data_IF_877627835453
#
_entry.id   IF_877627835453
#
_cell.length_a   1.000
_cell.length_b   1.000
_cell.length_c   1.000
_cell.angle_alpha   90.00
_cell.angle_beta   90.00
_cell.angle_gamma   90.00
#
_symmetry.space_group_name_H-M   'P 1'
#
loop_
_entity.id
_entity.type
_entity.pdbx_description
1 polymer ?
#
# COMPACT_ATOMS: atom_id res chain seq x y z
N UNK A 1 39.12 11.82 -48.06
CA UNK A 1 38.08 12.63 -47.85
C UNK A 1 37.15 10.70 -47.04
N UNK A 2 37.19 10.48 -45.76
CA UNK A 2 36.55 11.14 -44.58
C UNK A 2 34.68 10.63 -45.35
N UNK A 3 34.18 9.44 -44.34
CA UNK A 3 33.46 9.63 -43.31
C UNK A 3 33.53 8.27 -42.41
N UNK A 4 34.02 8.23 -40.84
CA UNK A 4 33.96 7.10 -40.34
C UNK A 4 32.76 7.60 -38.90
N UNK A 5 31.93 6.14 -39.29
CA UNK A 5 30.56 7.12 -38.38
C UNK A 5 30.69 6.12 -37.18
N UNK A 6 30.88 6.86 -36.11
CA UNK A 6 31.24 6.60 -34.35
C UNK A 6 29.66 6.49 -33.94
N UNK A 7 29.41 5.08 -34.02
CA UNK A 7 28.48 4.75 -32.79
C UNK A 7 28.27 4.57 -31.71
N UNK A 8 27.78 6.17 -31.30
CA UNK A 8 27.60 6.21 -29.97
C UNK A 8 26.70 5.28 -28.85
N UNK A 9 27.46 4.47 -28.24
CA UNK A 9 26.51 3.82 -27.24
C UNK A 9 26.23 4.99 -25.99
N UNK A 10 24.85 5.60 -25.94
CA UNK A 10 24.65 5.95 -24.79
C UNK A 10 24.28 5.30 -23.57
N UNK A 11 24.89 4.73 -22.35
CA UNK A 11 24.39 3.73 -21.41
C UNK A 11 23.16 4.53 -20.66
N UNK A 12 22.22 4.37 -20.84
CA UNK A 12 21.04 5.17 -19.84
C UNK A 12 21.21 4.80 -18.40
N UNK A 13 22.07 4.93 -17.55
CA UNK A 13 21.62 4.31 -16.15
C UNK A 13 20.41 5.09 -15.61
N UNK A 14 19.52 4.18 -15.88
CA UNK A 14 18.20 4.50 -14.96
C UNK A 14 18.42 4.03 -13.32
N UNK A 15 18.23 5.50 -12.75
CA UNK A 15 18.02 5.36 -11.31
C UNK A 15 16.91 4.43 -11.06
N UNK A 16 17.42 3.42 -10.41
CA UNK A 16 16.12 2.60 -9.93
C UNK A 16 15.67 3.22 -8.26
N UNK A 17 14.73 4.43 -8.68
CA UNK A 17 14.09 5.04 -7.16
C UNK A 17 13.84 4.10 -6.53
N UNK A 18 14.43 4.00 -5.36
CA UNK A 18 14.44 3.12 -4.18
C UNK A 18 13.24 3.81 -3.92
N UNK A 19 11.49 3.05 -3.67
CA UNK A 19 10.61 3.66 -3.39
C UNK A 19 10.47 2.59 -1.98
N UNK A 20 11.13 3.87 -1.35
CA UNK A 20 11.08 3.44 0.30
C UNK A 20 9.73 3.61 0.56
N UNK A 21 8.65 2.66 0.99
CA UNK A 21 7.53 1.91 0.99
C UNK A 21 6.30 2.69 1.88
N UNK A 22 6.45 3.71 1.39
CA UNK A 22 5.14 4.34 1.56
C UNK A 22 4.47 4.61 0.04
N UNK A 23 2.86 4.37 -0.03
CA UNK A 23 2.47 4.29 -1.30
C UNK A 23 2.64 4.67 -2.32
N UNK A 24 2.28 4.65 -3.23
CA UNK A 24 2.75 5.37 -4.60
C UNK A 24 2.61 6.63 -4.29
N UNK A 25 3.02 7.83 -4.94
CA UNK A 25 2.73 9.00 -4.76
C UNK A 25 1.97 9.78 -5.72
N UNK A 26 1.51 10.85 -5.00
CA UNK A 26 0.01 11.50 -6.22
C UNK A 26 0.87 11.61 -7.59
N UNK A 27 0.18 11.47 -8.57
CA UNK A 27 0.88 12.04 -10.05
C UNK A 27 -0.52 13.13 -10.48
N UNK A 28 0.27 14.19 -11.31
CA UNK A 28 -0.58 15.02 -12.28
C UNK A 28 0.07 14.61 -13.58
N UNK A 29 -0.48 14.88 -14.32
CA UNK A 29 0.22 14.57 -15.83
C UNK A 29 -1.11 14.53 -17.14
N UNK A 30 -0.85 15.64 -17.87
CA UNK A 30 -1.89 15.95 -18.84
C UNK A 30 -3.27 16.09 -18.62
N UNK A 31 -3.66 17.16 -17.55
CA UNK A 31 -5.03 17.14 -16.52
C UNK A 31 -5.51 16.09 -15.70
N UNK A 32 -4.79 14.90 -15.98
CA UNK A 32 -5.06 13.80 -14.66
C UNK A 32 -4.44 13.95 -13.78
N UNK A 33 -4.89 13.84 -12.24
CA UNK A 33 -4.56 13.97 -11.17
C UNK A 33 -4.75 12.26 -10.63
N UNK A 34 -3.82 11.42 -10.27
CA UNK A 34 -4.11 10.33 -9.86
C UNK A 34 -3.27 10.01 -8.54
N UNK A 35 -4.61 9.85 -7.73
CA UNK A 35 -4.25 9.23 -5.81
C UNK A 35 -4.06 8.08 -5.63
N UNK A 36 -3.36 7.17 -5.37
CA UNK A 36 -3.35 6.00 -5.26
C UNK A 36 -4.04 5.65 -3.94
N UNK A 37 -3.95 6.51 -2.95
CA UNK A 37 -4.96 6.52 -1.41
C UNK A 37 -5.15 7.11 -0.39
N UNK A 38 -6.38 7.39 -0.31
CA UNK A 38 -7.02 8.17 0.21
C UNK A 38 -7.84 7.80 1.94
N UNK A 39 -6.98 8.05 2.98
CA UNK A 39 -7.31 7.77 4.44
C UNK A 39 -8.28 8.39 5.00
N UNK A 40 -9.10 7.91 5.57
CA UNK A 40 -10.38 8.34 6.61
C UNK A 40 -10.04 8.08 8.29
N UNK A 41 -10.72 9.20 8.71
CA UNK A 41 -10.26 8.93 10.05
C UNK A 41 -10.42 7.73 10.52
N UNK A 42 -11.66 6.72 10.01
CA UNK A 42 -12.00 5.31 10.66
C UNK A 42 -11.25 4.18 9.70
N UNK A 43 -10.96 4.34 8.44
CA UNK A 43 -10.61 3.50 7.37
C UNK A 43 -9.28 4.00 6.63
N UNK A 44 -7.84 3.30 7.33
CA UNK A 44 -6.90 3.77 5.96
C UNK A 44 -7.16 2.61 4.77
N UNK A 45 -7.01 3.93 3.61
CA UNK A 45 -7.05 3.33 2.37
C UNK A 45 -8.61 2.93 1.87
N UNK A 46 -9.24 3.83 2.25
CA UNK A 46 -10.82 3.32 2.20
C UNK A 46 -11.17 4.16 1.14
N UNK A 47 -10.37 4.67 0.05
CA UNK A 47 -10.54 4.88 -1.22
C UNK A 47 -9.29 5.04 -2.01
N UNK A 48 -8.92 4.43 -2.84
CA UNK A 48 -8.05 3.92 -3.68
C UNK A 48 -7.94 4.32 -5.03
N UNK A 49 -7.13 4.00 -5.85
CA UNK A 49 -6.86 4.56 -7.51
C UNK A 49 -8.07 5.44 -7.68
N UNK A 50 -7.96 6.80 -7.66
CA UNK A 50 -8.96 7.68 -7.75
C UNK A 50 -8.48 8.93 -8.77
N UNK A 51 -8.80 9.02 -9.74
CA UNK A 51 -8.70 10.00 -10.36
C UNK A 51 -9.65 10.69 -10.76
N UNK A 52 -9.06 12.17 -10.72
CA UNK A 52 -9.59 13.29 -11.48
C UNK A 52 -9.72 13.94 -12.52
N UNK A 53 -10.16 14.24 -13.48
CA UNK A 53 -9.93 15.18 -14.42
C UNK A 53 -10.31 16.45 -14.59
N UNK A 54 -9.00 17.48 -14.68
CA UNK A 54 -9.41 18.95 -14.84
C UNK A 54 -10.15 19.42 -15.95
N UNK A 55 -11.15 19.80 -15.71
CA UNK A 55 -11.91 20.02 -17.18
C UNK A 55 -11.65 21.86 -17.61
N UNK A 56 -11.73 22.12 -19.00
CA UNK A 56 -11.17 23.16 -19.74
C UNK A 56 -11.97 24.55 -18.60
N UNK A 57 -13.05 24.24 -17.98
CA UNK A 57 -13.26 25.67 -17.00
C UNK A 57 -12.73 25.38 -15.66
N UNK A 58 -11.93 24.51 -15.30
CA UNK A 58 -11.07 24.95 -14.21
C UNK A 58 -11.69 23.98 -13.23
N UNK A 59 -12.55 22.97 -13.49
CA UNK A 59 -12.99 22.45 -11.95
C UNK A 59 -12.49 20.80 -11.82
N UNK A 60 -12.04 20.24 -10.79
CA UNK A 60 -12.18 18.75 -10.76
C UNK A 60 -13.35 18.11 -11.29
N UNK A 61 -13.31 17.18 -11.86
CA UNK A 61 -14.39 16.29 -12.33
C UNK A 61 -14.00 14.85 -11.43
N UNK A 62 -14.11 13.97 -10.76
CA UNK A 62 -13.78 12.60 -9.91
C UNK A 62 -14.62 11.91 -11.41
N UNK A 63 -13.09 10.64 -11.53
CA UNK A 63 -13.78 9.86 -13.13
C UNK A 63 -13.83 8.63 -12.48
N UNK A 64 -12.55 7.97 -11.43
CA UNK A 64 -12.93 6.81 -11.18
C UNK A 64 -12.34 7.02 -9.82
N UNK A 65 -12.54 6.09 -9.19
CA UNK A 65 -12.75 5.42 -7.68
C UNK A 65 -12.56 3.68 -7.01
N UNK A 66 -11.66 3.41 -6.29
CA UNK A 66 -12.24 2.24 -5.81
C UNK A 66 -12.31 2.44 -4.48
N UNK A 67 -13.55 1.70 -3.95
CA UNK A 67 -13.47 2.35 -2.21
C UNK A 67 -13.94 0.45 -1.02
N UNK A 68 -13.26 0.79 -0.22
CA UNK A 68 -13.56 -0.44 1.00
C UNK A 68 -14.97 -0.24 0.93
N UNK A 69 -15.75 -1.65 0.89
CA UNK A 69 -17.28 -1.71 1.37
C UNK A 69 -18.27 -0.64 0.79
N UNK A 70 -17.94 0.26 -0.11
CA UNK A 70 -19.44 0.83 -0.87
C UNK A 70 -19.61 0.68 -2.01
N UNK A 71 -20.95 0.37 -2.38
CA UNK A 71 -21.49 0.06 -3.89
C UNK A 71 -22.28 0.68 -4.65
N UNK A 72 -22.10 1.91 -4.73
CA UNK A 72 -22.91 2.71 -5.42
C UNK A 72 -22.05 3.15 -6.50
N UNK A 73 -21.95 2.65 -7.33
CA UNK A 73 -21.11 3.45 -8.90
C UNK A 73 -19.65 3.11 -8.35
N UNK A 74 -19.28 2.71 -7.80
CA UNK A 74 -17.64 2.69 -7.57
C UNK A 74 -16.91 0.92 -7.36
N UNK A 75 -15.71 0.86 -8.07
CA UNK A 75 -15.32 0.02 -7.83
C UNK A 75 -14.74 -1.03 -5.90
N UNK A 76 -15.58 -1.94 -5.93
CA UNK A 76 -15.58 -2.29 -4.84
C UNK A 76 -14.66 -3.00 -4.16
N UNK A 77 -13.49 -2.54 -3.48
CA UNK A 77 -12.76 -3.58 -2.69
C UNK A 77 -13.30 -4.37 -1.26
N UNK A 78 -12.77 -5.03 -1.19
CA UNK A 78 -13.08 -6.12 0.09
C UNK A 78 -12.05 -5.55 0.72
N UNK A 79 -11.59 -6.48 2.19
CA UNK A 79 -10.97 -6.72 3.18
C UNK A 79 -10.45 -8.48 3.02
N UNK A 80 -9.54 -8.57 3.12
CA UNK A 80 -9.44 -10.26 2.91
C UNK A 80 -9.38 -10.67 4.23
N UNK A 81 -9.22 -11.92 5.08
CA UNK A 81 -9.49 -12.46 6.85
C UNK A 81 -7.78 -12.71 6.93
N UNK A 82 -7.81 -12.26 8.02
CA UNK A 82 -6.46 -12.26 8.36
C UNK A 82 -6.66 -13.28 9.95
N UNK A 83 -5.32 -14.53 9.49
CA UNK A 83 -5.92 -15.72 10.04
C UNK A 83 -5.00 -15.90 11.12
N UNK A 84 -3.39 -14.87 10.55
CA UNK A 84 -1.99 -14.97 11.88
C UNK A 84 -1.42 -13.62 11.30
N UNK A 85 -0.79 -13.04 11.99
CA UNK A 85 0.17 -12.08 11.99
C UNK A 85 1.56 -12.12 12.93
N UNK A 86 2.53 -12.70 12.63
CA UNK A 86 3.64 -12.99 13.26
C UNK A 86 4.39 -11.54 13.10
N UNK A 87 5.22 -10.90 14.32
CA UNK A 87 5.76 -9.66 14.71
C UNK A 87 7.38 -10.55 13.81
N UNK A 88 8.43 -10.00 13.45
CA UNK A 88 9.86 -10.32 13.38
C UNK A 88 10.43 -8.53 13.59
N UNK A 89 11.10 -8.70 14.71
CA UNK A 89 12.44 -7.56 14.64
C UNK A 89 13.34 -8.56 14.68
N UNK A 90 14.79 -7.22 13.70
CA UNK A 90 15.92 -7.53 13.76
C UNK A 90 16.84 -7.14 15.44
N UNK A 91 17.43 -7.95 15.48
CA UNK A 91 18.60 -7.69 16.37
C UNK A 91 19.71 -6.57 16.53
N UNK A 92 19.51 -6.10 15.16
CA UNK A 92 20.35 -4.71 14.50
C UNK A 92 19.87 -3.72 15.15
N UNK A 93 20.27 -2.20 15.04
CA UNK A 93 20.46 -1.42 15.44
C UNK A 93 20.44 0.06 14.31
N UNK A 94 19.68 0.53 13.95
CA UNK A 94 18.14 0.68 13.78
C UNK A 94 17.91 -0.91 13.77
N UNK A 95 16.51 -0.92 14.63
CA UNK A 95 15.77 -2.03 14.61
C UNK A 95 14.45 -1.95 13.36
N UNK A 96 14.55 -3.11 12.79
CA UNK A 96 13.57 -3.07 11.41
C UNK A 96 12.41 -4.29 12.25
N UNK A 97 11.32 -3.66 11.93
CA UNK A 97 10.30 -4.59 11.97
C UNK A 97 9.25 -4.76 11.05
N UNK A 98 9.33 -6.48 10.94
CA UNK A 98 8.36 -6.95 9.85
C UNK A 98 6.76 -7.32 10.26
N UNK A 99 5.75 -7.17 9.99
CA UNK A 99 4.59 -7.91 9.95
C UNK A 99 4.35 -9.16 9.20
N UNK A 100 4.72 -10.32 9.23
CA UNK A 100 4.51 -11.41 8.50
C UNK A 100 3.05 -11.80 8.93
N UNK A 101 2.60 -11.76 7.75
CA UNK A 101 0.57 -11.76 7.74
C UNK A 101 0.16 -12.84 6.55
N UNK A 102 -0.49 -13.63 7.06
CA UNK A 102 -1.13 -14.31 6.36
C UNK A 102 -2.81 -14.69 6.85
N UNK A 103 -3.58 -14.84 5.81
CA UNK A 103 -5.20 -14.99 5.85
C UNK A 103 -5.73 -15.28 4.50
N UNK A 104 -6.53 -15.09 4.17
CA UNK A 104 -7.21 -15.92 2.77
C UNK A 104 -8.50 -14.89 2.23
N UNK A 105 -9.10 -15.09 0.78
CA UNK A 105 -10.47 -14.77 0.27
C UNK A 105 -10.76 -15.15 -0.38
N UNK A 106 -11.76 -14.95 -0.84
CA UNK A 106 -12.74 -15.83 -2.15
C UNK A 106 -11.79 -15.32 -3.75
N UNK A 107 -11.62 -15.98 -4.00
CA UNK A 107 -11.21 -15.69 -5.42
C UNK A 107 -12.05 -15.97 -6.61
N UNK A 108 -13.56 -15.83 -6.39
CA UNK A 108 -14.56 -15.78 -7.06
C UNK A 108 -14.05 -14.53 -8.25
N UNK A 109 -14.41 -14.52 -9.24
CA UNK A 109 -14.25 -13.41 -9.99
C UNK A 109 -12.94 -12.66 -10.27
N UNK A 110 -11.61 -13.80 -10.24
CA UNK A 110 -10.42 -13.62 -10.42
C UNK A 110 -10.10 -12.31 -9.51
N UNK A 111 -10.60 -12.32 -8.48
CA UNK A 111 -10.02 -11.28 -7.74
C UNK A 111 -8.28 -11.25 -7.14
N UNK A 112 -7.59 -10.52 -7.13
CA UNK A 112 -6.11 -10.47 -6.59
C UNK A 112 -6.09 -9.71 -5.55
N UNK A 113 -4.94 -9.70 -4.49
CA UNK A 113 -4.52 -9.11 -3.61
C UNK A 113 -4.40 -7.58 -4.45
N UNK A 114 -4.83 -6.55 -3.44
CA UNK A 114 -4.39 -4.96 -3.96
C UNK A 114 -3.50 -4.26 -2.63
N UNK A 115 -3.75 -3.17 -2.44
CA UNK A 115 -2.91 -2.49 -1.85
C UNK A 115 -2.89 -3.12 -0.68
N UNK A 116 -1.47 -2.43 0.07
CA UNK A 116 -1.30 -1.96 1.26
C UNK A 116 -1.45 -0.69 1.71
N UNK A 117 -2.27 -0.52 3.09
CA UNK A 117 -2.32 0.88 3.13
C UNK A 117 -2.10 1.04 5.02
N UNK A 118 -0.77 2.07 5.44
CA UNK A 118 -0.71 2.39 6.13
C UNK A 118 -0.97 3.35 7.27
N UNK A 119 -0.95 3.50 8.16
CA UNK A 119 -1.45 4.92 8.82
C UNK A 119 -0.70 4.41 10.29
N UNK A 120 0.30 5.37 11.15
CA UNK A 120 0.53 5.65 12.28
C UNK A 120 0.16 6.89 12.99
N UNK A 121 -0.73 6.50 14.46
CA UNK A 121 -1.27 7.41 14.78
C UNK A 121 -1.54 7.27 16.08
N UNK A 122 -0.93 7.97 17.33
CA UNK A 122 -1.31 7.45 19.12
C UNK A 122 -0.72 6.05 19.00
N UNK A 123 0.70 5.94 18.63
CA UNK A 123 1.12 4.90 18.73
C UNK A 123 0.78 3.57 18.20
N UNK A 124 -0.74 3.82 16.79
CA UNK A 124 -0.97 2.03 16.63
C UNK A 124 -0.95 2.78 15.11
N UNK A 125 -0.54 1.46 14.74
CA UNK A 125 -0.43 1.62 13.58
C UNK A 125 -1.74 0.33 12.81
N UNK A 126 -2.42 1.52 12.04
CA UNK A 126 -3.57 0.76 11.12
C UNK A 126 -3.29 0.43 9.95
N UNK A 127 -3.25 -1.02 9.83
CA UNK A 127 -2.96 -1.30 7.91
C UNK A 127 -4.29 -2.11 7.54
N UNK A 128 -4.66 -1.82 6.59
CA UNK A 128 -5.53 -2.61 5.18
C UNK A 128 -4.69 -2.94 4.75
N UNK A 129 -5.15 -4.50 4.16
CA UNK A 129 -4.60 -5.55 3.07
C UNK A 129 -5.78 -5.47 2.01
N UNK A 130 -6.29 -4.83 1.36
CA UNK A 130 -7.49 -5.16 0.13
C UNK A 130 -7.32 -6.01 -0.97
N UNK A 131 -8.43 -6.77 -1.34
CA UNK A 131 -8.36 -7.21 -2.76
C UNK A 131 -9.04 -6.38 -3.71
N UNK A 132 -8.92 -6.46 -4.97
CA UNK A 132 -9.92 -5.80 -6.20
C UNK A 132 -10.95 -6.62 -6.14
N UNK A 133 -12.11 -5.35 -6.57
CA UNK A 133 -13.15 -6.14 -6.91
C UNK A 133 -13.49 -7.03 -7.78
N UNK A 134 -14.24 -8.19 -8.47
CA UNK A 134 -14.59 -8.77 -9.27
C UNK A 134 -14.68 -8.53 -10.47
N UNK A 135 -13.93 -8.77 -11.35
CA UNK A 135 -14.09 -8.76 -12.83
C UNK A 135 -15.90 -8.67 -13.57
N UNK A 136 -16.08 -7.99 -13.94
CA UNK A 136 -17.40 -7.79 -14.54
C UNK A 136 -17.80 -8.84 -15.47
N UNK A 137 -17.14 -10.17 -16.14
CA UNK A 137 -17.25 -11.27 -16.18
C UNK A 137 -17.69 -12.21 -15.34
N UNK A 138 -19.27 -12.72 -15.39
CA UNK A 138 -18.92 -13.73 -14.44
C UNK A 138 -18.30 -15.10 -14.91
N UNK A 139 -17.98 -15.06 -13.93
CA UNK A 139 -16.93 -16.65 -13.98
C UNK A 139 -17.54 -17.84 -12.90
N UNK A 140 -17.97 -18.48 -13.34
CA UNK A 140 -18.50 -19.67 -12.10
C UNK A 140 -17.44 -20.12 -10.68
N UNK A 141 -17.67 -19.87 -10.18
CA UNK A 141 -17.46 -19.55 -8.77
C UNK A 141 -17.38 -21.04 -7.79
N UNK A 142 -16.48 -22.05 -7.84
CA UNK A 142 -16.75 -22.86 -6.96
C UNK A 142 -16.59 -22.82 -5.32
N UNK A 143 -16.52 -21.44 -4.72
CA UNK A 143 -16.38 -21.04 -3.78
C UNK A 143 -15.05 -21.30 -3.21
N UNK A 144 -14.12 -21.32 -4.04
CA UNK A 144 -12.68 -21.38 -3.32
C UNK A 144 -12.09 -20.20 -2.65
N UNK A 145 -11.64 -20.56 -1.45
CA UNK A 145 -10.70 -19.97 -0.73
C UNK A 145 -9.17 -20.05 -1.06
N UNK A 146 -8.84 -18.41 -1.59
CA UNK A 146 -7.26 -18.23 -1.61
C UNK A 146 -6.33 -17.83 -1.08
N UNK A 147 -5.71 -18.51 -0.20
CA UNK A 147 -4.49 -18.23 1.01
C UNK A 147 -3.98 -17.66 0.33
N UNK A 148 -3.05 -16.24 1.12
CA UNK A 148 -1.86 -15.55 1.21
C UNK A 148 -0.78 -15.54 2.49
N UNK A 149 0.39 -14.92 2.08
CA UNK A 149 1.14 -14.50 2.78
C UNK A 149 2.08 -13.00 2.30
N UNK A 150 2.02 -12.05 3.27
CA UNK A 150 3.10 -10.66 2.56
C UNK A 150 3.86 -10.40 4.06
N UNK A 151 4.41 -9.62 3.75
CA UNK A 151 5.41 -9.48 4.84
C UNK A 151 5.47 -7.77 4.68
N UNK A 152 4.80 -6.93 5.66
CA UNK A 152 4.96 -5.98 5.92
C UNK A 152 6.04 -4.99 6.71
N UNK A 153 6.66 -4.22 5.81
CA UNK A 153 7.42 -3.39 6.81
C UNK A 153 6.91 -2.11 6.97
N UNK A 154 6.97 -2.44 8.93
CA UNK A 154 6.78 -1.19 9.55
C UNK A 154 7.25 0.15 9.83
N UNK A 155 7.07 1.41 9.25
CA UNK A 155 8.16 2.44 9.41
C UNK A 155 8.30 3.15 11.14
N UNK A 156 9.23 2.18 11.19
CA UNK A 156 9.73 2.52 12.62
C UNK A 156 11.15 3.28 13.15
N UNK A 157 11.39 3.40 12.32
CA UNK A 157 13.03 4.74 12.12
C UNK A 157 12.43 6.02 12.69
N UNK A 158 13.08 6.75 13.68
CA UNK A 158 13.00 7.41 14.20
C UNK A 158 11.97 7.58 15.47
N UNK A 159 11.05 6.61 15.51
CA UNK A 159 10.31 6.47 16.34
C UNK A 159 10.63 6.35 17.58
N UNK A 160 10.29 6.50 18.79
CA UNK A 160 10.97 6.77 20.40
C UNK A 160 10.28 5.42 21.22
N UNK A 161 11.52 4.90 21.97
CA UNK A 161 10.98 3.86 22.72
C UNK A 161 9.90 3.39 23.22
N UNK A 162 9.04 2.35 23.28
CA UNK A 162 8.03 2.34 23.69
C UNK A 162 7.23 1.30 22.77
N UNK A 163 5.71 0.94 23.83
CA UNK A 163 4.73 -0.10 22.89
C UNK A 163 3.96 0.35 21.53
N UNK A 164 3.96 -0.14 20.82
CA UNK A 164 3.33 0.18 19.27
C UNK A 164 2.31 -1.11 19.23
N UNK A 165 1.27 -0.87 18.99
CA UNK A 165 -0.14 -1.50 18.89
C UNK A 165 0.10 -1.14 17.16
N UNK A 166 -0.51 -2.62 16.53
CA UNK A 166 -0.87 -2.78 15.02
C UNK A 166 -2.75 -3.06 15.24
N UNK A 167 -3.01 -2.87 14.13
CA UNK A 167 -4.74 -3.56 13.72
C UNK A 167 -4.75 -3.41 12.21
N UNK A 168 -4.21 -4.71 11.06
CA UNK A 168 -4.30 -5.07 10.21
C UNK A 168 -5.80 -5.94 10.11
N UNK A 169 -6.35 -5.20 9.57
CA UNK A 169 -7.81 -5.76 9.16
C UNK A 169 -8.57 -6.05 10.22
N UNK A 170 -8.76 -5.57 11.74
CA UNK A 170 -9.35 -6.50 12.63
C UNK A 170 -8.63 -6.89 13.57
N UNK A 171 -7.46 -7.96 12.90
CA UNK A 171 -6.56 -8.64 13.95
C UNK A 171 -5.30 -7.81 14.49
N UNK A 172 -4.92 -7.60 15.70
CA UNK A 172 -4.52 -7.16 16.81
C UNK A 172 -3.38 -7.56 17.38
N UNK A 173 -2.66 -6.42 17.47
CA UNK A 173 -1.53 -6.84 18.61
C UNK A 173 -0.46 -5.90 19.15
N UNK A 174 0.94 -6.38 19.19
CA UNK A 174 2.05 -4.88 20.04
C UNK A 174 3.29 -5.83 19.23
N UNK A 175 3.80 -4.59 19.23
CA UNK A 175 5.07 -4.92 19.31
C UNK A 175 6.17 -3.71 20.10
N UNK A 176 7.15 -3.88 20.91
CA UNK A 176 8.24 -3.05 21.67
C UNK A 176 9.17 -2.33 21.41
N UNK A 177 9.74 -1.19 20.93
CA UNK A 177 11.13 -0.53 20.64
C UNK A 177 11.68 -0.32 22.18
N UNK A 178 12.47 -1.21 22.54
CA UNK A 178 12.99 -0.66 23.77
C UNK A 178 13.64 0.63 24.41
N UNK A 179 14.24 0.98 22.75
CA UNK A 179 14.79 2.57 22.97
C UNK A 179 14.42 3.02 21.81
N UNK A 180 15.05 4.50 21.71
CA UNK A 180 14.70 5.13 20.71
C UNK A 180 15.14 4.89 19.30
N UNK A 181 14.71 4.77 18.14
CA UNK A 181 15.06 3.84 16.97
C UNK A 181 15.01 4.78 15.82
N UNK A 182 16.45 5.40 16.35
CA UNK A 182 17.23 6.88 15.71
C UNK A 182 18.55 6.59 15.40
N UNK A 183 19.23 6.75 15.06
CA UNK A 183 20.77 7.26 14.51
C UNK A 183 21.02 8.02 15.70
N UNK A 184 22.08 7.99 16.33
CA UNK A 184 23.04 9.02 17.21
C UNK A 184 23.60 10.26 16.62
N UNK A 185 22.65 11.60 16.63
CA UNK A 185 22.82 12.34 15.71
C UNK A 185 22.22 13.26 14.98
N UNK A 186 20.68 12.10 14.79
CA UNK A 186 19.68 12.49 14.62
C UNK A 186 18.56 13.17 15.13
N UNK A 187 18.24 14.62 15.08
CA UNK A 187 17.75 14.87 16.20
C UNK A 187 16.40 15.07 15.95
#
# INVERSE_FOLDING_TARGET
MRFMNILSLVLTITLLATDFAFGAAPVYKDGLLAIPSVNTADQVGKYQDITFKLTEQGFWQLTSLSAIGVSNGTSVLGLPLIEKVEVVKTDSFPAQVLLRVSGGFENCYNRTLGQINQRLENNQFDIAITFNAAASTPVACGGAMVSFLRTIPMPVYGLSAGIYSYNVNGTKGTFELTVDNKLPGDY
#
